data_IF_067956224739
#
_entry.id   IF_067956224739
#
_cell.length_a   1.000
_cell.length_b   1.000
_cell.length_c   1.000
_cell.angle_alpha   90.00
_cell.angle_beta   90.00
_cell.angle_gamma   90.00
#
_symmetry.space_group_name_H-M   'P 1'
#
loop_
_entity.id
_entity.type
_entity.pdbx_description
1 polymer ?
#
# COMPACT_ATOMS: atom_id res chain seq x y z
N UNK A 1 21.28 13.34 3.01
CA UNK A 1 20.80 12.69 1.79
C UNK A 1 21.91 12.68 0.61
N UNK A 2 22.26 11.35 1.09
CA UNK A 2 23.13 10.72 0.12
C UNK A 2 22.28 10.98 -1.73
N UNK A 3 23.05 11.82 -2.59
CA UNK A 3 22.79 11.50 -3.65
C UNK A 3 23.64 10.29 -4.17
N UNK A 4 23.27 9.30 -4.22
CA UNK A 4 23.86 8.30 -4.94
C UNK A 4 23.33 8.48 -6.18
N UNK A 5 24.13 8.45 -7.38
CA UNK A 5 23.68 9.29 -8.56
C UNK A 5 22.29 7.77 -9.01
N UNK A 6 21.24 8.53 -9.38
CA UNK A 6 20.44 8.00 -9.49
C UNK A 6 21.07 8.00 -11.34
N UNK A 7 20.47 7.16 -12.38
CA UNK A 7 20.81 7.32 -13.60
C UNK A 7 20.30 8.38 -14.15
N UNK A 8 21.09 9.11 -14.99
CA UNK A 8 20.51 10.57 -15.46
C UNK A 8 18.85 10.42 -15.92
N UNK A 9 18.38 11.36 -15.38
CA UNK A 9 17.10 11.22 -15.52
C UNK A 9 15.45 10.40 -15.41
N UNK A 10 16.50 9.43 -14.37
CA UNK A 10 14.95 8.27 -13.65
C UNK A 10 13.97 9.50 -13.26
N UNK A 11 14.34 10.14 -12.20
CA UNK A 11 13.81 11.25 -11.39
C UNK A 11 13.01 12.16 -12.48
N UNK A 12 13.27 12.51 -12.99
CA UNK A 12 12.33 13.02 -14.09
C UNK A 12 11.54 12.37 -14.99
N UNK A 13 11.95 11.27 -15.36
CA UNK A 13 10.79 10.32 -15.91
C UNK A 13 9.31 9.84 -15.08
N UNK A 14 10.34 9.72 -13.41
CA UNK A 14 9.05 9.15 -12.75
C UNK A 14 7.81 10.57 -12.47
N UNK A 15 8.37 11.39 -12.59
CA UNK A 15 7.92 12.50 -12.27
C UNK A 15 6.77 13.15 -13.09
N UNK A 16 6.97 13.23 -14.51
CA UNK A 16 6.27 13.18 -15.76
C UNK A 16 5.30 11.99 -15.68
N UNK A 17 6.08 10.27 -15.26
CA UNK A 17 4.97 9.70 -15.41
C UNK A 17 3.54 9.84 -14.04
N UNK A 18 4.04 10.37 -12.89
CA UNK A 18 3.18 10.81 -11.92
C UNK A 18 2.25 11.92 -12.10
N UNK A 19 2.31 12.87 -12.53
CA UNK A 19 1.77 14.08 -13.22
C UNK A 19 0.93 13.53 -13.91
N UNK A 20 1.21 12.79 -15.17
CA UNK A 20 -0.09 11.96 -16.28
C UNK A 20 -0.74 11.06 -15.26
N UNK A 21 -0.16 10.55 -14.06
CA UNK A 21 -1.64 9.87 -13.42
C UNK A 21 -2.25 10.69 -12.74
N UNK A 22 -1.50 11.29 -11.85
CA UNK A 22 -2.61 12.16 -11.15
C UNK A 22 -3.09 13.47 -12.04
N UNK A 23 -3.23 13.51 -13.33
CA UNK A 23 -3.87 14.22 -14.40
C UNK A 23 -3.57 15.94 -13.82
N UNK A 24 -2.24 16.20 -13.23
CA UNK A 24 -1.79 17.75 -12.90
C UNK A 24 -0.48 17.29 -12.33
N UNK A 25 0.43 18.60 -12.55
CA UNK A 25 1.57 18.98 -12.28
C UNK A 25 1.75 18.79 -10.38
N UNK A 26 3.19 18.27 -10.24
CA UNK A 26 3.02 17.38 -8.68
C UNK A 26 3.61 18.82 -7.50
N UNK A 27 4.20 19.83 -8.34
CA UNK A 27 3.92 21.39 -7.72
C UNK A 27 2.89 21.89 -7.11
N UNK A 28 1.68 21.15 -7.88
CA UNK A 28 0.51 21.99 -7.30
C UNK A 28 -0.64 21.50 -6.17
N UNK A 29 0.21 20.40 -5.88
CA UNK A 29 0.02 19.75 -4.70
C UNK A 29 0.15 20.34 -3.36
N UNK A 30 -0.71 20.78 -2.30
CA UNK A 30 -0.23 21.26 -1.30
C UNK A 30 1.10 20.85 -0.45
N UNK A 31 2.47 21.54 -0.19
CA UNK A 31 3.18 21.20 0.80
C UNK A 31 2.64 20.61 2.03
N UNK A 32 2.25 19.46 2.20
CA UNK A 32 1.66 18.64 2.77
C UNK A 32 2.47 17.19 3.57
N UNK A 33 2.44 16.62 4.73
CA UNK A 33 3.20 15.24 4.44
C UNK A 33 1.80 14.26 3.99
N UNK A 34 2.09 13.27 3.15
CA UNK A 34 1.74 12.68 2.04
C UNK A 34 2.23 10.96 2.83
N UNK A 35 1.53 9.81 3.02
CA UNK A 35 1.41 8.26 3.41
C UNK A 35 0.98 7.65 1.92
N UNK A 36 1.60 6.55 1.74
CA UNK A 36 0.98 5.11 0.77
C UNK A 36 0.71 4.12 2.05
N UNK A 37 -0.31 3.30 1.11
CA UNK A 37 -1.20 2.91 2.21
C UNK A 37 -1.31 0.94 1.24
N UNK A 38 -1.01 -0.43 1.81
CA UNK A 38 -1.41 -1.24 1.18
C UNK A 38 -2.65 -1.82 2.25
N UNK A 39 -3.59 -2.41 1.74
CA UNK A 39 -5.11 -2.81 2.34
C UNK A 39 -5.37 -3.97 1.58
N UNK A 40 -5.47 -5.27 2.47
CA UNK A 40 -5.75 -6.77 1.74
C UNK A 40 -6.58 -7.14 3.06
N UNK A 41 -7.95 -7.23 2.96
CA UNK A 41 -8.94 -7.97 3.83
C UNK A 41 -8.66 -9.42 4.19
N UNK A 42 -8.26 -10.39 3.64
CA UNK A 42 -7.64 -11.76 3.20
C UNK A 42 -6.71 -11.75 3.79
N UNK A 43 -5.91 -11.04 3.35
CA UNK A 43 -4.08 -11.33 3.81
C UNK A 43 -4.34 -10.66 5.93
N UNK A 44 -5.01 -10.08 5.81
CA UNK A 44 -5.31 -9.25 7.27
C UNK A 44 -6.04 -10.59 8.11
N UNK A 45 -6.97 -11.41 7.68
CA UNK A 45 -7.03 -12.02 8.52
C UNK A 45 -6.59 -13.61 8.35
N UNK A 46 -5.74 -13.95 7.34
CA UNK A 46 -4.54 -14.91 7.78
C UNK A 46 -3.49 -15.04 8.60
N UNK A 47 -3.04 -13.77 8.28
CA UNK A 47 -1.39 -13.24 9.36
C UNK A 47 -2.14 -12.85 10.92
N UNK A 48 -3.27 -12.97 10.94
CA UNK A 48 -3.71 -12.95 12.67
C UNK A 48 -3.66 -14.07 12.92
N UNK A 49 -4.54 -14.82 12.35
CA UNK A 49 -4.38 -16.35 12.54
C UNK A 49 -3.37 -17.64 12.33
N UNK A 50 -2.68 -17.10 11.46
CA UNK A 50 -1.58 -17.61 11.62
C UNK A 50 -0.37 -17.44 12.84
N UNK A 51 -0.64 -16.17 13.46
CA UNK A 51 -0.13 -15.24 14.16
C UNK A 51 1.23 -15.07 14.11
N UNK A 52 2.18 -13.86 15.01
CA UNK A 52 3.20 -13.33 15.07
C UNK A 52 3.51 -12.71 16.48
N UNK A 53 4.94 -12.60 16.75
CA UNK A 53 5.28 -11.70 17.49
C UNK A 53 4.80 -10.02 17.57
N UNK A 54 4.06 -9.97 18.74
CA UNK A 54 3.71 -8.50 18.92
C UNK A 54 4.36 -7.72 18.83
N UNK A 55 5.66 -7.10 19.15
CA UNK A 55 6.58 -6.60 19.77
C UNK A 55 7.33 -5.52 18.99
N UNK A 56 7.53 -6.23 17.64
CA UNK A 56 7.80 -5.27 16.49
C UNK A 56 6.63 -4.07 16.51
N UNK A 57 5.37 -4.28 16.62
CA UNK A 57 4.22 -3.67 16.27
C UNK A 57 3.86 -2.08 17.43
N UNK A 58 4.83 -3.42 18.51
CA UNK A 58 4.62 -2.29 19.78
C UNK A 58 5.82 -1.18 20.01
N UNK A 59 6.67 -1.66 19.51
CA UNK A 59 8.09 -1.04 19.28
C UNK A 59 8.04 0.29 18.21
N UNK A 60 7.03 -0.03 17.30
CA UNK A 60 6.69 0.69 16.40
C UNK A 60 8.37 0.56 14.96
N UNK A 61 8.06 -0.80 14.90
CA UNK A 61 9.49 -1.22 14.22
C UNK A 61 9.11 -0.90 12.47
N UNK A 62 10.02 -0.53 12.04
CA UNK A 62 9.98 -0.22 10.12
C UNK A 62 10.75 -2.03 9.94
N UNK A 63 10.05 -2.58 9.24
CA UNK A 63 10.14 -4.01 8.49
C UNK A 63 10.24 -3.83 6.99
N UNK A 64 11.26 -4.86 6.62
CA UNK A 64 11.37 -4.73 5.24
C UNK A 64 11.68 -6.06 4.70
N UNK A 65 11.38 -6.23 3.23
CA UNK A 65 12.17 -7.98 2.50
C UNK A 65 13.16 -9.10 3.02
N UNK A 66 13.48 -9.43 4.10
CA UNK A 66 12.63 -10.61 4.02
C UNK A 66 11.74 -10.90 5.33
N UNK A 67 11.03 -9.73 5.66
CA UNK A 67 10.31 -9.52 6.86
C UNK A 67 10.67 -10.46 8.17
N UNK A 68 12.00 -10.54 8.26
CA UNK A 68 12.30 -11.63 9.82
C UNK A 68 12.03 -11.62 10.53
N UNK A 69 10.85 -10.36 11.02
CA UNK A 69 10.63 -9.95 12.29
C UNK A 69 9.31 -10.12 12.21
N UNK A 70 8.39 -10.49 11.03
CA UNK A 70 7.13 -11.15 10.83
C UNK A 70 7.12 -12.03 9.30
N UNK A 71 8.06 -13.37 9.88
CA UNK A 71 8.19 -13.94 8.67
C UNK A 71 6.81 -14.05 7.75
N UNK A 72 5.89 -14.64 8.65
CA UNK A 72 4.43 -14.70 8.02
C UNK A 72 3.67 -13.66 7.48
N UNK A 73 4.07 -12.15 7.55
CA UNK A 73 3.56 -11.16 6.82
C UNK A 73 4.37 -11.37 5.30
N UNK A 74 5.73 -11.36 5.00
CA UNK A 74 6.36 -12.06 4.23
C UNK A 74 6.28 -12.84 3.12
N UNK A 75 5.86 -13.75 3.29
CA UNK A 75 5.16 -15.04 2.73
C UNK A 75 3.58 -14.40 2.08
N UNK A 76 3.05 -14.33 2.86
CA UNK A 76 1.72 -13.90 2.35
C UNK A 76 1.82 -12.41 1.10
N UNK A 77 2.16 -11.45 1.66
CA UNK A 77 2.72 -10.87 0.80
C UNK A 77 3.15 -10.73 -0.64
N UNK A 78 3.69 -12.19 -1.05
CA UNK A 78 4.54 -12.31 -1.97
C UNK A 78 3.43 -13.39 -2.48
N UNK A 79 2.44 -13.85 -1.76
CA UNK A 79 1.15 -14.53 -2.87
C UNK A 79 0.20 -13.20 -3.20
N UNK A 80 0.12 -12.10 -2.54
CA UNK A 80 -0.96 -11.41 -2.83
C UNK A 80 -0.67 -9.82 -3.66
N UNK A 81 0.29 -9.97 -3.88
CA UNK A 81 1.02 -8.64 -4.22
C UNK A 81 2.56 -8.56 -5.26
N UNK A 82 2.33 -7.92 -6.64
CA UNK A 82 3.86 -8.42 -7.34
C UNK A 82 4.90 -7.29 -6.30
N UNK A 83 4.30 -6.40 -5.78
CA UNK A 83 5.52 -5.12 -5.64
C UNK A 83 5.51 -4.67 -3.97
N UNK A 84 4.36 -5.41 -3.05
CA UNK A 84 4.18 -5.06 -1.42
C UNK A 84 5.22 -5.77 -1.36
N UNK A 85 6.24 -6.73 -1.41
CA UNK A 85 7.09 -7.98 -0.68
C UNK A 85 8.19 -7.28 -0.78
N UNK A 86 8.40 -6.23 -1.71
CA UNK A 86 9.36 -5.29 -1.33
C UNK A 86 9.33 -3.91 -0.81
N UNK A 87 8.17 -3.45 0.04
CA UNK A 87 8.05 -2.51 0.80
C UNK A 87 8.82 -2.69 2.11
N UNK A 88 9.68 -0.94 2.51
CA UNK A 88 9.57 -1.32 3.96
C UNK A 88 8.42 -0.78 4.38
N UNK A 89 7.41 -1.42 5.67
CA UNK A 89 6.43 -0.87 6.21
C UNK A 89 6.71 -0.70 7.36
N UNK A 90 6.11 0.98 8.04
CA UNK A 90 6.07 1.27 9.32
C UNK A 90 4.84 0.65 9.61
N UNK A 91 5.25 -0.27 10.70
CA UNK A 91 4.34 -1.11 11.83
C UNK A 91 3.79 0.20 12.45
N UNK A 92 4.35 0.81 13.48
CA UNK A 92 4.06 1.66 14.29
C UNK A 92 2.48 2.55 13.78
N UNK A 93 2.71 3.08 12.39
CA UNK A 93 1.83 3.88 11.73
C UNK A 93 0.85 3.40 11.28
N UNK A 94 1.10 1.92 10.32
CA UNK A 94 -0.14 1.26 10.31
C UNK A 94 -1.16 1.26 10.97
N UNK A 95 -2.40 0.94 10.77
CA UNK A 95 -3.87 1.52 10.88
C UNK A 95 -3.99 0.12 10.93
N UNK A 96 -5.17 -0.68 11.98
CA UNK A 96 -5.97 -1.84 12.53
C UNK A 96 -6.85 -0.74 12.79
N UNK A 97 -8.24 -1.55 12.55
CA UNK A 97 -10.15 -1.83 12.92
C UNK A 97 -10.14 -3.29 12.94
N UNK A 98 -11.35 -3.13 13.42
CA UNK A 98 -12.15 -4.36 13.81
C UNK A 98 -13.28 -4.20 12.36
N UNK A 99 -13.51 -5.28 11.97
CA UNK A 99 -14.73 -5.04 10.73
C UNK A 99 -15.74 -4.90 11.02
N UNK A 100 -16.55 -3.88 10.29
CA UNK A 100 -17.85 -3.83 11.23
C UNK A 100 -18.94 -5.02 11.38
N UNK A 101 -18.42 -6.37 10.74
CA UNK A 101 -19.05 -7.84 10.94
C UNK A 101 -18.92 -7.75 12.91
N UNK A 102 -17.39 -7.63 13.31
CA UNK A 102 -17.65 -8.29 14.49
C UNK A 102 -16.61 -7.42 15.24
N UNK A 103 -16.96 -6.19 16.26
CA UNK A 103 -16.21 -5.72 17.15
C UNK A 103 -15.25 -5.86 17.89
N UNK A 104 -14.47 -4.89 18.16
CA UNK A 104 -13.23 -5.70 18.93
C UNK A 104 -13.94 -5.18 20.29
N UNK A 105 -14.05 -4.47 20.46
CA UNK A 105 -15.12 -5.21 21.89
C UNK A 105 -15.52 -6.97 22.60
N UNK A 106 -16.38 -7.32 21.16
CA UNK A 106 -17.10 -8.60 21.91
C UNK A 106 -15.39 -9.41 21.77
N UNK A 107 -14.06 -8.71 21.49
CA UNK A 107 -13.12 -9.93 22.10
C UNK A 107 -11.92 -9.46 22.70
N UNK A 108 -12.39 -8.52 23.61
CA UNK A 108 -12.01 -7.75 24.38
C UNK A 108 -10.97 -6.70 24.68
N UNK A 109 -10.66 -6.40 23.26
CA UNK A 109 -10.10 -4.69 22.23
C UNK A 109 -11.27 -4.25 22.13
N UNK A 110 -11.92 -3.12 22.96
CA UNK A 110 -12.95 -2.28 22.44
C UNK A 110 -11.95 -0.78 21.36
N UNK A 111 -10.70 -0.88 21.75
CA UNK A 111 -10.37 0.25 20.88
C UNK A 111 -10.06 0.00 19.55
N UNK A 112 -9.93 -1.11 18.99
CA UNK A 112 -10.25 -1.78 17.84
C UNK A 112 -11.68 -1.45 16.94
N UNK A 113 -12.71 -1.01 17.70
CA UNK A 113 -14.21 -0.38 17.38
C UNK A 113 -13.48 0.76 16.24
N UNK A 114 -12.41 1.41 16.17
CA UNK A 114 -11.91 2.61 15.56
C UNK A 114 -10.66 2.31 15.30
N UNK A 115 -10.57 3.48 14.12
CA UNK A 115 -8.74 3.03 13.58
C UNK A 115 -7.53 3.25 14.99
N UNK A 116 -7.17 2.19 14.72
CA UNK A 116 -5.82 2.43 16.25
C UNK A 116 -4.82 2.30 14.91
N UNK A 117 -3.49 2.96 15.66
CA UNK A 117 -1.90 2.92 14.98
C UNK A 117 -1.65 1.29 15.56
N UNK A 118 -0.58 0.85 14.97
CA UNK A 118 -0.03 -0.59 14.87
C UNK A 118 0.66 -0.90 16.57
N UNK A 119 1.90 0.35 16.79
CA UNK A 119 1.88 0.53 18.01
C UNK A 119 1.36 0.73 19.08
N UNK A 120 -0.10 1.12 19.17
CA UNK A 120 -0.93 1.31 20.31
C UNK A 120 -1.79 -0.50 20.34
N UNK A 121 -1.82 -0.96 18.83
CA UNK A 121 -2.27 -2.40 19.30
C UNK A 121 -1.08 -3.45 19.45
N UNK A 122 -0.11 -3.27 19.26
CA UNK A 122 0.95 -3.78 19.77
C UNK A 122 1.14 -3.58 21.09
N UNK A 123 1.13 -2.65 21.53
CA UNK A 123 1.13 -2.25 23.52
C UNK A 123 0.15 -3.10 24.15
N UNK A 124 -1.33 -3.18 23.58
CA UNK A 124 -2.84 -3.39 24.19
C UNK A 124 -2.67 -4.49 24.16
N UNK A 125 -1.79 -5.48 23.03
CA UNK A 125 -2.00 -6.70 22.96
C UNK A 125 -1.00 -7.54 24.24
N UNK A 126 0.21 -6.74 24.05
CA UNK A 126 1.19 -7.22 25.06
C UNK A 126 0.95 -7.10 26.59
N UNK A 127 -0.08 -5.27 26.92
CA UNK A 127 -0.21 -5.17 28.26
C UNK A 127 -1.15 -6.39 28.91
N UNK A 128 -1.98 -6.73 27.72
CA UNK A 128 -3.37 -7.91 28.32
C UNK A 128 -2.95 -9.22 28.08
N UNK A 129 -1.66 -9.56 27.37
CA UNK A 129 -0.88 -10.59 27.33
C UNK A 129 -1.63 -11.84 26.45
N UNK A 130 -2.70 -10.87 25.26
CA UNK A 130 -3.43 -11.48 24.05
C UNK A 130 -2.35 -11.29 22.99
N UNK A 131 -2.64 -12.27 22.66
CA UNK A 131 -2.24 -12.87 21.32
C UNK A 131 -2.77 -12.16 19.82
N UNK A 132 -1.78 -12.55 18.23
CA UNK A 132 -2.65 -12.27 17.05
C UNK A 132 -4.11 -12.99 17.45
N UNK A 133 -3.91 -14.74 17.47
CA UNK A 133 -4.79 -15.26 17.05
C UNK A 133 -6.22 -15.46 18.49
N UNK A 134 -6.48 -13.87 19.73
CA UNK A 134 -6.94 -13.66 20.25
C UNK A 134 -8.22 -12.99 19.97
N UNK A 135 -7.54 -12.27 18.82
CA UNK A 135 -7.94 -10.75 18.18
C UNK A 135 -8.38 -11.25 16.38
N UNK A 136 -8.14 -12.49 16.21
CA UNK A 136 -8.38 -12.27 14.52
C UNK A 136 -9.66 -12.91 14.16
N UNK A 137 -10.54 -13.03 14.85
CA UNK A 137 -12.52 -13.44 14.84
C UNK A 137 -12.78 -11.39 15.11
N UNK A 138 -12.14 -10.91 15.12
CA UNK A 138 -12.88 -8.89 15.19
C UNK A 138 -12.76 -8.85 13.21
N UNK A 139 -12.25 -10.00 12.29
CA UNK A 139 -11.94 -9.80 11.00
C UNK A 139 -11.37 -8.28 10.67
N UNK A 140 -10.06 -8.08 11.28
CA UNK A 140 -8.98 -6.91 11.61
C UNK A 140 -8.72 -6.15 9.85
N UNK A 141 -9.35 -5.15 9.86
CA UNK A 141 -8.82 -4.54 8.38
C UNK A 141 -7.75 -3.46 8.79
N UNK A 142 -6.40 -4.08 8.39
CA UNK A 142 -5.15 -3.73 8.03
C UNK A 142 -4.66 -2.76 7.34
N UNK A 143 -4.44 -1.40 7.35
CA UNK A 143 -3.81 -0.63 6.51
C UNK A 143 -2.05 -0.65 6.26
N UNK A 144 -1.37 -1.04 5.54
CA UNK A 144 -0.16 -1.56 5.88
C UNK A 144 0.66 -0.06 5.69
N UNK A 145 1.13 0.65 6.35
CA UNK A 145 1.86 2.30 5.67
C UNK A 145 2.93 2.28 5.20
N UNK A 146 3.37 2.15 4.22
CA UNK A 146 4.61 2.04 3.73
C UNK A 146 5.80 3.50 4.67
N UNK A 147 7.04 2.94 4.57
CA UNK A 147 7.82 3.82 5.50
C UNK A 147 8.63 4.47 4.40
N UNK A 148 7.84 6.10 3.83
CA UNK A 148 8.15 6.78 3.14
C UNK A 148 8.73 8.40 3.65
N UNK A 149 9.18 8.64 2.72
CA UNK A 149 10.16 10.27 3.26
C UNK A 149 9.09 11.09 3.52
N UNK A 150 7.87 11.13 3.49
CA UNK A 150 6.57 12.21 3.45
C UNK A 150 6.20 12.83 2.49
N UNK A 151 6.81 12.62 1.48
CA UNK A 151 6.49 13.39 -0.16
C UNK A 151 5.15 13.06 -0.71
N UNK A 152 4.94 13.88 -1.50
CA UNK A 152 4.12 12.86 -2.52
C UNK A 152 4.77 11.88 -3.52
N UNK A 153 6.06 12.34 -3.99
CA UNK A 153 6.66 11.88 -4.92
C UNK A 153 7.13 10.13 -4.24
N UNK A 154 7.81 10.45 -3.05
CA UNK A 154 8.24 9.12 -2.56
C UNK A 154 6.85 8.25 -2.10
N UNK A 155 5.74 8.71 -2.01
CA UNK A 155 4.60 7.76 -1.69
C UNK A 155 3.91 6.89 -3.01
N UNK A 156 4.28 7.75 -4.10
CA UNK A 156 4.04 7.46 -5.40
C UNK A 156 4.90 6.78 -5.94
N UNK A 157 5.82 6.52 -5.53
CA UNK A 157 7.11 5.40 -5.99
C UNK A 157 6.53 4.21 -5.30
N UNK A 158 6.24 4.25 -4.33
CA UNK A 158 5.40 2.63 -3.19
C UNK A 158 4.61 2.19 -3.86
N UNK A 159 3.62 3.02 -4.42
CA UNK A 159 1.83 2.59 -5.11
C UNK A 159 2.65 2.16 -6.30
N UNK A 160 3.25 2.68 -6.78
CA UNK A 160 3.43 2.45 -8.65
C UNK A 160 4.75 0.98 -8.71
N UNK A 161 5.12 0.58 -7.40
CA UNK A 161 6.11 0.07 -7.69
C UNK A 161 7.53 0.34 -8.03
N UNK A 162 7.90 1.76 -8.45
CA UNK A 162 8.78 2.00 -8.50
C UNK A 162 10.02 2.50 -7.44
N UNK A 163 9.51 2.58 -6.17
CA UNK A 163 10.78 2.81 -5.39
C UNK A 163 11.58 1.93 -5.53
N UNK A 164 11.96 0.98 -6.24
CA UNK A 164 13.86 -0.21 -6.18
C UNK A 164 14.31 0.30 -7.27
N UNK A 165 13.85 1.54 -8.13
CA UNK A 165 14.34 2.41 -9.43
C UNK A 165 14.15 0.95 -10.66
N UNK A 166 14.83 1.61 -12.06
CA UNK A 166 14.43 1.27 -12.87
C UNK A 166 14.57 -0.35 -13.66
N UNK A 167 15.61 -0.71 -12.72
CA UNK A 167 16.08 -2.59 -12.81
C UNK A 167 15.06 -3.33 -12.28
N UNK A 168 13.92 -3.20 -11.18
CA UNK A 168 12.96 -3.30 -10.62
C UNK A 168 11.53 -3.08 -10.97
N UNK A 169 11.51 -2.83 -12.14
CA UNK A 169 10.24 -2.57 -12.86
C UNK A 169 9.70 -4.09 -13.20
N UNK A 170 8.06 -4.12 -12.61
CA UNK A 170 7.43 -5.04 -13.09
C UNK A 170 7.49 -5.19 -15.13
N UNK A 171 7.56 -6.50 -15.29
CA UNK A 171 7.50 -6.81 -16.88
C UNK A 171 5.81 -6.19 -17.25
N UNK A 172 5.79 -5.80 -18.49
CA UNK A 172 4.74 -5.62 -19.14
C UNK A 172 3.85 -6.93 -19.99
N UNK A 173 2.84 -7.81 -19.22
CA UNK A 173 2.02 -8.94 -20.25
C UNK A 173 1.10 -7.73 -21.16
N UNK A 174 1.21 -8.14 -22.14
CA UNK A 174 0.64 -7.16 -23.30
C UNK A 174 -0.86 -8.28 -22.85
N UNK A 175 -0.99 -9.52 -22.68
CA UNK A 175 -2.43 -10.47 -22.52
C UNK A 175 -3.63 -9.44 -22.00
N UNK A 176 -3.05 -8.90 -20.96
CA UNK A 176 -3.49 -8.65 -19.60
C UNK A 176 -4.75 -6.58 -20.24
N UNK A 177 -4.40 -6.72 -21.34
CA UNK A 177 -4.39 -5.22 -21.91
C UNK A 177 -4.65 -3.93 -20.95
N UNK A 178 -4.56 -3.14 -21.26
CA UNK A 178 -4.74 -2.09 -20.59
C UNK A 178 -5.78 -1.23 -20.64
N UNK A 179 -6.46 0.03 -20.11
CA UNK A 179 -7.19 0.56 -20.00
C UNK A 179 -7.14 1.58 -21.57
N UNK A 180 -7.92 1.60 -22.45
CA UNK A 180 -7.97 2.57 -23.36
C UNK A 180 -7.57 3.83 -23.27
N UNK A 181 -7.80 4.61 -22.09
CA UNK A 181 -7.95 6.20 -21.65
C UNK A 181 -6.68 6.27 -21.22
N UNK A 182 -6.03 5.30 -20.58
CA UNK A 182 -4.77 4.99 -20.23
C UNK A 182 -3.76 4.88 -20.92
N UNK A 183 -3.94 4.11 -22.06
CA UNK A 183 -2.70 3.80 -23.03
C UNK A 183 -2.53 4.97 -23.93
N UNK A 184 -3.16 5.67 -23.82
CA UNK A 184 -3.23 7.13 -24.81
C UNK A 184 -2.20 7.81 -24.31
N UNK A 185 -2.68 8.30 -23.09
CA UNK A 185 -1.77 9.03 -21.93
C UNK A 185 -0.44 8.62 -21.58
N UNK A 186 -0.36 7.68 -21.42
CA UNK A 186 0.93 6.68 -20.96
C UNK A 186 1.67 6.73 -22.08
N UNK A 187 1.31 6.85 -23.65
CA UNK A 187 2.37 6.93 -24.38
C UNK A 187 3.44 7.88 -24.55
N UNK A 188 2.91 8.88 -23.90
CA UNK A 188 3.61 10.31 -23.42
C UNK A 188 4.82 10.45 -22.55
N UNK A 189 4.48 8.80 -21.57
CA UNK A 189 5.78 8.57 -20.82
C UNK A 189 7.24 8.35 -21.83
N UNK A 190 8.16 8.92 -21.56
CA UNK A 190 9.16 8.73 -22.45
C UNK A 190 9.90 7.73 -21.97
N UNK A 191 10.19 7.11 -20.66
CA UNK A 191 10.80 5.96 -20.61
C UNK A 191 10.44 5.02 -20.91
N UNK A 192 10.62 3.87 -21.44
CA UNK A 192 9.89 2.69 -21.98
C UNK A 192 9.23 1.74 -20.72
N UNK A 193 10.61 1.13 -20.14
CA UNK A 193 10.47 0.52 -18.55
C UNK A 193 9.49 0.99 -17.82
N UNK A 194 9.29 2.27 -17.56
CA UNK A 194 8.36 2.88 -16.49
C UNK A 194 7.22 3.13 -17.37
N UNK A 195 6.81 3.20 -19.19
CA UNK A 195 5.38 3.31 -19.61
C UNK A 195 5.35 1.82 -19.23
N UNK A 196 6.21 1.04 -19.59
CA UNK A 196 5.06 -0.04 -19.61
C UNK A 196 5.17 -0.63 -18.05
N UNK A 197 5.69 -0.41 -17.49
CA UNK A 197 5.27 -0.87 -15.76
C UNK A 197 3.96 0.00 -15.70
N UNK A 198 3.65 1.12 -15.67
CA UNK A 198 2.58 2.51 -15.08
C UNK A 198 1.02 1.59 -16.10
N UNK A 199 1.30 0.74 -17.11
CA UNK A 199 0.69 0.21 -17.96
C UNK A 199 0.25 -1.42 -17.29
N UNK A 200 1.01 -1.62 -15.82
CA UNK A 200 0.38 -3.06 -15.30
C UNK A 200 -0.20 -2.12 -14.27
N UNK A 201 -0.25 -1.07 -13.64
CA UNK A 201 -1.16 -0.62 -12.53
C UNK A 201 -2.55 0.36 -13.16
N UNK A 202 -2.55 0.59 -14.41
CA UNK A 202 -3.56 1.11 -15.43
C UNK A 202 -4.45 -0.08 -16.05
N UNK A 203 -4.68 -1.16 -15.66
CA UNK A 203 -5.41 -2.09 -16.63
C UNK A 203 -7.14 -1.81 -16.40
N UNK A 204 -7.64 -2.69 -17.02
CA UNK A 204 -9.12 -2.12 -17.21
C UNK A 204 -9.34 -2.85 -16.11
N UNK A 205 -10.76 -2.65 -15.22
CA UNK A 205 -11.32 -3.08 -14.22
C UNK A 205 -11.85 -4.73 -14.39
N UNK A 206 -11.92 -5.19 -15.33
CA UNK A 206 -11.25 -6.43 -16.08
C UNK A 206 -10.38 -7.73 -15.78
N UNK A 207 -9.60 -6.77 -16.03
CA UNK A 207 -8.47 -7.70 -16.46
C UNK A 207 -7.44 -7.09 -14.71
N UNK A 208 -7.78 -6.16 -14.24
CA UNK A 208 -7.35 -6.30 -13.11
C UNK A 208 -7.62 -7.36 -11.85
N UNK A 209 -8.67 -7.92 -12.24
CA UNK A 209 -8.95 -8.72 -11.35
C UNK A 209 -8.20 -9.94 -11.01
N UNK A 210 -7.06 -10.15 -12.37
CA UNK A 210 -6.26 -11.53 -12.71
C UNK A 210 -5.14 -10.92 -12.79
N UNK A 211 -4.65 -9.56 -12.84
CA UNK A 211 -3.42 -9.37 -12.81
C UNK A 211 -3.38 -7.86 -12.71
N UNK A 212 -2.22 -7.43 -12.43
CA UNK A 212 -1.83 -5.99 -12.26
C UNK A 212 -3.02 -5.33 -11.81
N UNK A 213 -3.37 -3.92 -11.65
CA UNK A 213 -3.78 -3.21 -10.56
C UNK A 213 -4.96 -2.16 -11.78
N UNK A 214 -6.35 -1.61 -11.35
CA UNK A 214 -7.26 -0.82 -11.81
C UNK A 214 -6.83 0.56 -10.91
N UNK A 215 -6.48 1.78 -11.60
CA UNK A 215 -6.59 2.82 -11.07
C UNK A 215 -7.69 3.39 -10.80
N UNK A 216 -8.14 3.96 -9.36
CA UNK A 216 -9.34 4.47 -9.41
C UNK A 216 -9.22 6.09 -9.36
N UNK A 217 -8.01 6.79 -9.70
CA UNK A 217 -7.93 8.03 -8.84
C UNK A 217 -8.19 8.51 -7.40
N UNK A 218 -8.65 9.77 -7.16
CA UNK A 218 -8.94 10.08 -6.14
C UNK A 218 -9.95 9.68 -5.34
N UNK A 219 -10.78 8.27 -5.63
CA UNK A 219 -11.81 7.24 -4.84
C UNK A 219 -11.47 7.20 -3.51
N UNK A 220 -11.79 7.11 -2.28
CA UNK A 220 -11.93 6.28 -1.58
C UNK A 220 -12.26 5.15 -1.73
N UNK A 221 -11.60 4.35 -0.62
CA UNK A 221 -11.54 2.60 -0.70
C UNK A 221 -13.14 1.93 -0.23
N UNK A 222 -12.91 3.07 1.61
CA UNK A 222 -14.16 2.70 2.18
C UNK A 222 -14.76 4.12 1.90
N UNK A 223 -16.31 3.72 2.54
CA UNK A 223 -17.14 5.01 2.60
C UNK A 223 -17.07 5.87 3.83
N UNK A 224 -16.33 5.58 4.83
CA UNK A 224 -16.12 5.78 6.33
C UNK A 224 -14.37 6.64 5.92
N UNK A 225 -13.49 6.96 5.15
CA UNK A 225 -12.40 7.07 5.39
C UNK A 225 -12.33 8.45 5.31
N UNK A 226 -12.20 9.24 6.79
CA UNK A 226 -11.81 10.71 6.80
C UNK A 226 -10.67 11.34 5.92
N UNK A 227 -10.09 10.55 5.61
CA UNK A 227 -8.35 10.53 4.73
C UNK A 227 -9.21 11.35 3.34
N UNK A 228 -7.90 12.69 3.17
CA UNK A 228 -7.96 13.04 1.78
C UNK A 228 -7.11 12.18 0.77
N UNK A 229 -7.53 11.23 -0.33
CA UNK A 229 -7.42 10.16 -1.03
C UNK A 229 -6.51 11.23 -2.42
N UNK A 230 -5.44 11.27 -2.38
CA UNK A 230 -5.18 11.15 -3.71
C UNK A 230 -5.03 10.96 -4.51
N UNK A 231 -4.82 9.33 -4.35
CA UNK A 231 -5.27 8.42 -5.81
C UNK A 231 -5.31 7.00 -5.12
N UNK A 232 -5.65 6.13 -5.57
CA UNK A 232 -5.72 4.97 -5.15
C UNK A 232 -6.04 3.82 -6.45
N UNK A 233 -5.62 2.52 -6.13
CA UNK A 233 -5.87 0.83 -6.96
C UNK A 233 -6.31 0.19 -6.43
N UNK A 234 -7.19 -0.25 -7.49
CA UNK A 234 -7.78 -2.07 -6.89
C UNK A 234 -7.41 -3.09 -7.70
N UNK A 235 -6.77 -4.21 -6.93
CA UNK A 235 -5.67 -4.96 -6.99
C UNK A 235 -6.81 -6.32 -6.93
N UNK A 236 -6.91 -7.28 -7.95
CA UNK A 236 -7.48 -8.49 -7.52
C UNK A 236 -9.13 -8.32 -7.91
N UNK A 237 -9.79 -9.61 -6.94
CA UNK A 237 -11.16 -9.27 -6.94
C UNK A 237 -11.81 -8.21 -6.41
N UNK A 238 -11.17 -7.11 -6.40
CA UNK A 238 -11.28 -6.20 -5.11
C UNK A 238 -11.10 -6.31 -3.90
N UNK A 239 -9.51 -6.90 -4.03
CA UNK A 239 -9.65 -7.75 -2.15
C UNK A 239 -8.72 -7.03 -1.46
N UNK A 240 -7.59 -6.07 -2.58
CA UNK A 240 -6.70 -5.66 -2.02
C UNK A 240 -6.50 -4.58 -3.16
N UNK A 241 -5.79 -3.43 -2.08
CA UNK A 241 -5.80 -2.03 -2.50
C UNK A 241 -4.60 -0.62 -2.00
N UNK A 242 -4.19 -0.09 -3.20
CA UNK A 242 -3.13 1.00 -2.71
C UNK A 242 -3.72 1.78 -2.65
N UNK A 243 -2.95 2.93 -2.28
CA UNK A 243 -3.48 4.14 -2.17
C UNK A 243 -2.47 5.54 -1.65
N UNK A 244 -2.54 6.41 -2.26
CA UNK A 244 -1.52 7.34 -1.50
C UNK A 244 -2.59 8.49 -0.87
N UNK A 245 -2.56 9.32 0.59
CA UNK A 245 -3.32 9.88 1.11
C UNK A 245 -2.86 11.16 1.50
N UNK A 246 -2.90 12.01 1.89
CA UNK A 246 -2.71 13.69 2.18
C UNK A 246 -3.33 13.37 3.78
N UNK A 247 -1.53 13.32 4.81
CA UNK A 247 -1.98 13.39 6.14
C UNK A 247 -2.72 14.76 6.77
N UNK A 248 -3.32 15.02 7.81
CA UNK A 248 -3.62 16.28 8.44
C UNK A 248 -2.40 17.35 8.80
#
# INVERSE_FOLDING_TARGET
>A
MDRSVQPDGWYEALSQGFEILLDRPLEEFPEAAYAAYYLCNDLSIELFKAGFDVAPLARGDIVRSPFTAIPELGKLLEGWDLDVPYWSIDLGESIFEASVVDGGANHGVPELDSPLRGRDLGRILTERGLSPQDVYRTFLDIQFRAHTDGSLFDAMRFVTGTHRGPEHLPEYDPNWGVDPSWDAKLAAVEHPGLRDALREICRTEDSARSYGAYYRGARAVYSADPRHVVTSWRIGEGQAWKLVVQLP
#
